data_IF_812570423717
#
_entry.id   IF_812570423717
#
_cell.length_a   1.000
_cell.length_b   1.000
_cell.length_c   1.000
_cell.angle_alpha   90.00
_cell.angle_beta   90.00
_cell.angle_gamma   90.00
#
_symmetry.space_group_name_H-M   'P 1'
#
loop_
_entity.id
_entity.type
_entity.pdbx_description
1 polymer ?
#
# COMPACT_ATOMS: atom_id res chain seq x y z
N UNK A 1 -19.71 -0.32 -24.55
CA UNK A 1 -18.29 -0.31 -24.45
C UNK A 1 -18.04 -0.79 -22.69
N UNK A 2 -18.10 -1.85 -22.26
CA UNK A 2 -17.56 -1.77 -20.84
C UNK A 2 -16.18 -1.49 -21.02
N UNK A 3 -15.64 -0.79 -20.52
CA UNK A 3 -14.51 0.20 -19.93
C UNK A 3 -14.36 -1.14 -18.91
N UNK A 4 -13.65 -1.64 -18.87
CA UNK A 4 -12.90 -2.71 -18.18
C UNK A 4 -12.17 -1.42 -17.27
N UNK A 5 -12.46 -0.88 -16.26
CA UNK A 5 -11.80 0.10 -15.24
C UNK A 5 -11.22 -1.01 -14.59
N UNK A 6 -9.97 -0.91 -15.08
CA UNK A 6 -8.61 -1.71 -14.45
C UNK A 6 -8.39 -1.98 -12.74
N UNK A 7 -9.25 -2.44 -12.41
CA UNK A 7 -9.33 -2.61 -10.76
C UNK A 7 -8.03 -2.04 -10.45
N UNK A 8 -7.44 -0.76 -10.06
CA UNK A 8 -6.22 -0.10 -8.96
C UNK A 8 -6.55 -0.42 -7.39
N UNK A 9 -7.34 -1.16 -7.16
CA UNK A 9 -7.49 -1.75 -5.69
C UNK A 9 -6.02 -2.38 -5.06
N UNK A 10 -5.93 -2.17 -3.88
CA UNK A 10 -4.69 -3.09 -3.80
C UNK A 10 -4.98 -3.30 -2.35
N UNK A 11 -4.10 -4.33 -1.89
CA UNK A 11 -4.35 -4.39 -0.30
C UNK A 11 -2.35 -4.74 0.05
N UNK A 12 -2.51 -4.06 1.34
CA UNK A 12 -1.36 -4.20 1.85
C UNK A 12 -1.11 -4.47 3.18
N UNK A 13 -0.19 -5.21 3.30
CA UNK A 13 -0.33 -5.60 5.09
C UNK A 13 1.07 -5.25 5.46
N UNK A 14 1.10 -3.93 6.45
CA UNK A 14 1.84 -3.43 7.27
C UNK A 14 2.01 -3.74 8.61
N UNK A 15 3.42 -3.66 8.82
CA UNK A 15 4.17 -3.53 10.30
C UNK A 15 4.36 -2.27 10.90
N UNK A 16 4.15 -1.50 11.36
CA UNK A 16 4.07 -0.42 12.18
C UNK A 16 4.92 -0.21 13.70
N UNK A 17 5.75 0.27 13.82
CA UNK A 17 6.20 0.54 14.72
C UNK A 17 7.34 -0.68 15.13
N UNK A 18 7.50 -1.59 14.37
CA UNK A 18 8.70 -2.34 14.41
C UNK A 18 9.91 -1.94 14.20
N UNK A 19 10.13 -0.75 13.38
CA UNK A 19 11.64 -0.42 13.16
C UNK A 19 11.25 1.25 13.76
N UNK A 20 13.33 1.72 13.66
CA UNK A 20 12.83 2.88 14.06
C UNK A 20 12.62 3.81 13.08
N UNK A 21 12.49 3.30 11.54
CA UNK A 21 12.03 4.10 10.42
C UNK A 21 10.35 4.24 10.43
N UNK A 22 9.64 3.30 11.26
CA UNK A 22 7.98 3.63 10.99
C UNK A 22 7.67 2.61 11.03
N UNK A 23 7.93 1.50 9.87
CA UNK A 23 7.20 0.41 9.73
C UNK A 23 7.84 -0.51 8.55
N UNK A 24 7.15 -1.15 8.25
CA UNK A 24 8.06 -2.32 7.02
C UNK A 24 6.45 -2.65 6.44
N UNK A 25 6.85 -3.34 4.75
CA UNK A 25 5.69 -3.69 4.53
C UNK A 25 5.63 -5.42 4.00
N UNK A 26 4.88 -6.16 4.94
CA UNK A 26 5.49 -7.47 5.06
C UNK A 26 4.27 -8.26 3.41
N UNK A 27 3.31 -7.77 3.24
CA UNK A 27 3.01 -8.24 1.37
C UNK A 27 2.09 -7.34 1.08
N UNK A 28 1.86 -7.25 -0.29
CA UNK A 28 1.19 -6.54 -1.57
C UNK A 28 0.07 -7.53 -1.76
N UNK A 29 -1.06 -7.70 -1.77
CA UNK A 29 -1.83 -8.52 -3.07
C UNK A 29 -2.94 -7.24 -3.41
N UNK A 30 -2.72 -7.49 -4.60
CA UNK A 30 -4.01 -7.00 -5.77
C UNK A 30 -4.50 -8.10 -6.76
N UNK A 31 -5.53 -7.12 -7.17
CA UNK A 31 -6.76 -8.16 -8.19
C UNK A 31 -5.85 -8.44 -9.62
N UNK A 32 -5.16 -7.44 -9.87
CA UNK A 32 -4.16 -6.98 -11.21
C UNK A 32 -3.27 -7.13 -10.90
N UNK A 33 -2.51 -8.00 -11.94
CA UNK A 33 -0.96 -8.48 -11.20
C UNK A 33 0.07 -6.98 -11.40
N UNK A 34 -0.39 -5.97 -12.81
CA UNK A 34 0.77 -5.20 -13.03
C UNK A 34 0.48 -3.80 -11.83
N UNK A 35 -0.74 -3.83 -11.16
CA UNK A 35 -0.91 -3.12 -9.85
C UNK A 35 -0.03 -3.45 -9.06
N UNK A 36 0.08 -4.85 -8.70
CA UNK A 36 0.65 -5.59 -7.51
C UNK A 36 2.04 -5.39 -7.68
N UNK A 37 2.58 -5.55 -9.10
CA UNK A 37 4.25 -4.95 -9.49
C UNK A 37 4.77 -3.83 -9.57
N UNK A 38 3.63 -2.56 -9.69
CA UNK A 38 4.04 -1.62 -9.74
C UNK A 38 4.08 -0.89 -8.23
N UNK A 39 3.21 -1.12 -7.33
CA UNK A 39 3.31 -1.02 -5.86
C UNK A 39 4.84 -1.62 -5.38
N UNK A 40 5.07 -3.07 -5.25
CA UNK A 40 6.36 -3.65 -5.30
C UNK A 40 7.55 -2.86 -5.72
N UNK A 41 7.64 -2.21 -6.99
CA UNK A 41 8.44 -1.90 -7.33
C UNK A 41 9.01 -0.08 -6.96
N UNK A 42 7.37 0.16 -6.88
CA UNK A 42 7.79 1.67 -6.19
C UNK A 42 8.15 1.47 -4.55
N UNK A 43 7.71 0.53 -3.52
CA UNK A 43 8.14 -0.12 -2.11
C UNK A 43 9.85 0.00 -2.31
N UNK A 44 10.07 -0.61 -3.49
CA UNK A 44 11.66 -1.40 -3.19
C UNK A 44 12.50 0.36 -3.59
N UNK A 45 11.93 1.07 -4.42
CA UNK A 45 12.87 2.50 -5.15
C UNK A 45 12.41 3.52 -4.12
N UNK A 46 11.87 3.39 -3.37
CA UNK A 46 11.07 4.83 -2.30
C UNK A 46 10.83 3.74 -0.83
N UNK A 47 11.69 2.80 -0.89
CA UNK A 47 11.48 2.50 0.65
C UNK A 47 10.04 2.51 1.12
N UNK A 48 10.02 0.87 2.06
CA UNK A 48 8.68 0.97 3.16
C UNK A 48 8.09 2.11 3.92
N UNK A 49 9.32 3.08 3.69
CA UNK A 49 8.91 4.30 4.85
C UNK A 49 8.28 5.17 3.89
N UNK A 50 8.29 5.84 3.05
CA UNK A 50 7.84 6.39 2.45
C UNK A 50 6.84 6.48 1.73
N UNK A 51 6.37 4.57 1.40
CA UNK A 51 5.60 4.29 0.59
C UNK A 51 4.44 4.60 2.08
N UNK A 52 4.61 3.62 3.29
CA UNK A 52 3.56 3.95 5.02
C UNK A 52 3.02 5.46 4.76
N UNK A 53 4.56 6.78 5.07
CA UNK A 53 4.24 7.77 5.30
C UNK A 53 3.03 8.54 3.88
N UNK A 54 2.49 7.99 2.75
CA UNK A 54 1.95 8.09 2.00
C UNK A 54 0.54 8.01 2.51
N UNK A 55 0.32 7.10 2.65
CA UNK A 55 -0.66 6.21 3.24
C UNK A 55 -1.26 7.16 4.68
N UNK A 56 -0.36 8.15 4.81
CA UNK A 56 -0.41 8.59 6.39
C UNK A 56 -1.96 9.36 6.75
N UNK A 57 -2.14 9.45 8.04
CA UNK A 57 -3.29 9.89 8.87
C UNK A 57 -4.03 9.16 9.03
N UNK A 58 -4.43 8.07 8.58
CA UNK A 58 -5.17 7.10 8.90
C UNK A 58 -4.89 6.01 9.11
N UNK A 59 -3.53 5.32 9.80
CA UNK A 59 -3.09 4.58 10.56
C UNK A 59 -2.91 4.50 11.76
N UNK A 60 -2.94 3.36 12.43
CA UNK A 60 -2.55 3.22 13.83
C UNK A 60 -0.91 3.50 14.06
N UNK A 61 -0.99 3.88 15.09
CA UNK A 61 0.69 4.09 15.51
C UNK A 61 1.76 2.87 16.00
N UNK A 62 1.03 1.84 15.29
CA UNK A 62 1.90 0.78 15.89
C UNK A 62 1.02 -0.70 15.61
N UNK A 63 1.77 -2.00 15.20
CA UNK A 63 0.81 -3.33 15.44
C UNK A 63 0.88 -3.61 13.62
N UNK A 64 -0.05 -5.17 13.39
CA UNK A 64 0.22 -5.38 12.21
C UNK A 64 -0.95 -5.03 11.57
N UNK A 65 -1.00 -4.27 10.34
CA UNK A 65 -2.29 -3.04 9.64
C UNK A 65 -2.31 -3.90 8.45
N UNK A 66 -3.86 -3.79 8.04
CA UNK A 66 -4.20 -4.52 7.13
C UNK A 66 -4.71 -3.62 6.41
N UNK A 67 -4.56 -2.79 5.29
CA UNK A 67 -4.53 -1.92 4.18
C UNK A 67 -5.53 -1.69 3.11
N UNK A 68 -6.68 -1.11 2.80
CA UNK A 68 -7.20 -1.57 1.36
C UNK A 68 -6.57 -0.04 0.66
N UNK A 69 -6.45 -0.09 -0.17
CA UNK A 69 -5.80 1.39 -0.89
C UNK A 69 -5.85 1.38 -2.24
N UNK A 70 -6.04 2.48 -3.02
CA UNK A 70 -6.62 2.85 -4.56
C UNK A 70 -4.87 3.05 -4.86
N UNK A 71 -4.55 2.68 -6.29
CA UNK A 71 -4.01 3.92 -7.01
C UNK A 71 -4.66 5.19 -7.70
N UNK A 72 -4.55 6.62 -6.80
CA UNK A 72 -5.00 7.49 -8.08
C UNK A 72 -4.51 8.10 -9.40
N UNK A 73 -4.69 6.87 -10.05
CA UNK A 73 -4.29 6.65 -11.41
C UNK A 73 -2.96 6.00 -11.73
N UNK A 74 -3.23 6.05 -13.15
CA UNK A 74 -1.87 5.02 -13.58
C UNK A 74 -0.64 6.24 -13.50
N UNK A 75 0.83 5.69 -12.71
CA UNK A 75 1.74 6.68 -12.81
C UNK A 75 2.46 6.72 -13.94
N UNK A 76 3.14 8.56 -14.58
CA UNK A 76 3.48 8.31 -15.68
C UNK A 76 4.58 8.17 -15.45
N UNK A 77 5.70 8.04 -16.86
CA UNK A 77 6.66 7.23 -16.88
C UNK A 77 8.02 8.32 -15.88
N UNK A 78 7.59 9.50 -15.22
CA UNK A 78 8.31 10.43 -14.76
C UNK A 78 7.97 10.86 -13.01
N UNK A 79 6.19 9.85 -12.46
CA UNK A 79 5.85 10.71 -11.44
C UNK A 79 6.05 9.29 -10.53
N UNK A 80 6.05 9.27 -9.10
CA UNK A 80 5.47 7.79 -8.09
C UNK A 80 4.07 7.69 -7.93
N UNK A 81 3.53 6.75 -8.29
CA UNK A 81 2.11 6.71 -8.37
C UNK A 81 1.58 7.29 -6.53
N UNK A 82 0.77 8.00 -7.03
CA UNK A 82 -0.48 8.18 -5.28
C UNK A 82 -1.09 7.20 -5.26
N UNK A 83 -1.03 7.05 -4.19
CA UNK A 83 -2.00 6.26 -3.47
C UNK A 83 -3.18 6.63 -2.20
N UNK A 84 -4.24 5.98 -2.42
CA UNK A 84 -5.78 6.90 -1.69
C UNK A 84 -6.02 5.60 -0.46
N UNK A 85 -5.70 5.87 0.51
CA UNK A 85 -6.18 5.12 1.68
C UNK A 85 -7.70 4.82 1.54
N UNK A 86 -7.89 3.52 0.88
CA UNK A 86 -9.75 3.45 1.32
C UNK A 86 -9.57 3.19 2.74
N UNK A 87 -9.23 1.96 3.60
CA UNK A 87 -9.60 2.00 4.67
C UNK A 87 -7.72 0.91 5.41
N UNK A 88 -8.33 0.62 6.83
CA UNK A 88 -7.21 0.28 7.54
C UNK A 88 -7.86 -1.11 8.26
N UNK A 89 -7.36 -1.89 8.27
CA UNK A 89 -7.88 -2.74 9.72
C UNK A 89 -6.52 -3.30 10.42
N UNK A 90 -6.81 -2.91 11.93
CA UNK A 90 -5.64 -4.42 12.13
C UNK A 90 -6.02 -5.39 12.20
N UNK A 91 -4.70 -6.34 12.22
CA UNK A 91 -5.16 -7.74 12.12
C UNK A 91 -4.58 -8.17 13.36
N UNK A 92 -5.28 -9.02 13.81
CA UNK A 92 -5.38 -9.65 15.33
C UNK A 92 -4.30 -10.80 15.13
N UNK A 93 -2.55 -10.51 15.74
CA UNK A 93 -2.27 -11.37 15.70
C UNK A 93 -2.95 -13.06 16.54
N UNK A 94 -2.54 -13.97 15.60
CA UNK A 94 -3.27 -15.50 16.78
C UNK A 94 -2.10 -15.72 18.18
N UNK A 95 -2.98 -15.61 18.98
CA UNK A 95 -2.51 -16.06 20.86
C UNK A 95 -1.31 -16.79 20.20
#
# INVERSE_FOLDING_TARGET
MNEQMQDMTFTAVLALGVTTSGGAVLDVAAPDKHVRDLVLEDIRENSDREFIDVLGEGLPKSGLVKVLCEMEGWPDEYDSPDYKLISASPLALPN
#
